data_IF_968708506536
#
_entry.id   IF_968708506536
#
_cell.length_a   1.000
_cell.length_b   1.000
_cell.length_c   1.000
_cell.angle_alpha   90.00
_cell.angle_beta   90.00
_cell.angle_gamma   90.00
#
_symmetry.space_group_name_H-M   'P 1'
#
loop_
_entity.id
_entity.type
_entity.pdbx_description
1 polymer ?
#
# COMPACT_ATOMS: atom_id res chain seq x y z
N UNK A 1 -34.50 -45.69 28.84
CA UNK A 1 -33.60 -44.80 28.81
C UNK A 1 -33.23 -43.39 28.53
N UNK A 2 -33.09 -42.61 29.11
CA UNK A 2 -32.62 -41.15 28.66
C UNK A 2 -31.55 -40.82 27.67
N UNK A 3 -31.80 -40.46 26.64
CA UNK A 3 -30.99 -40.15 25.24
C UNK A 3 -30.76 -38.36 25.87
N UNK A 4 -29.43 -38.24 26.23
CA UNK A 4 -29.05 -36.56 26.44
C UNK A 4 -28.63 -36.26 25.07
N UNK A 5 -29.33 -35.11 24.43
CA UNK A 5 -28.71 -34.58 23.67
C UNK A 5 -27.50 -33.39 24.33
N UNK A 6 -26.54 -33.75 23.32
CA UNK A 6 -25.79 -32.52 23.93
C UNK A 6 -26.06 -31.76 22.60
N UNK A 7 -26.63 -30.22 22.76
CA UNK A 7 -26.29 -29.24 21.92
C UNK A 7 -25.10 -28.51 21.80
N UNK A 8 -24.45 -28.55 20.81
CA UNK A 8 -22.76 -27.92 20.87
C UNK A 8 -22.62 -26.58 20.16
N UNK A 9 -23.04 -25.27 21.54
CA UNK A 9 -22.67 -24.47 20.81
C UNK A 9 -21.22 -23.74 19.73
N UNK A 10 -21.34 -24.07 18.55
CA UNK A 10 -20.54 -23.29 17.66
C UNK A 10 -20.31 -22.01 18.04
N UNK A 11 -19.55 -21.69 18.79
CA UNK A 11 -18.95 -19.83 19.13
C UNK A 11 -18.25 -19.83 17.77
N UNK A 12 -18.73 -18.91 17.03
CA UNK A 12 -17.88 -18.68 15.53
C UNK A 12 -17.36 -17.04 16.24
N UNK A 13 -16.29 -17.64 16.47
CA UNK A 13 -15.32 -16.09 16.23
C UNK A 13 -15.20 -15.14 14.92
N UNK A 14 -16.10 -14.33 15.00
CA UNK A 14 -15.60 -13.26 14.54
C UNK A 14 -14.50 -12.38 14.38
N UNK A 15 -13.54 -12.69 13.64
CA UNK A 15 -12.48 -11.96 14.27
C UNK A 15 -12.65 -10.66 13.17
N UNK A 16 -13.25 -9.24 13.77
CA UNK A 16 -13.31 -8.29 13.46
C UNK A 16 -11.87 -7.29 12.93
N UNK A 17 -11.84 -7.61 11.81
CA UNK A 17 -10.39 -6.89 10.78
C UNK A 17 -10.44 -5.56 11.68
N UNK A 18 -9.13 -5.19 12.80
CA UNK A 18 -9.31 -4.10 13.39
C UNK A 18 -8.73 -3.19 12.12
N UNK A 19 -9.07 -1.95 11.36
CA UNK A 19 -8.52 -1.03 10.58
C UNK A 19 -7.49 -0.18 11.59
N UNK A 20 -6.26 -0.68 10.51
CA UNK A 20 -4.87 -0.24 11.02
C UNK A 20 -5.17 1.78 11.30
N UNK A 21 -5.15 1.66 12.87
CA UNK A 21 -5.47 3.23 13.75
C UNK A 21 -4.32 4.09 12.73
N UNK A 22 -4.84 5.12 11.97
CA UNK A 22 -2.97 6.07 11.48
C UNK A 22 -3.07 6.55 12.64
N UNK A 23 -3.93 6.78 13.61
CA UNK A 23 -3.10 7.90 14.71
C UNK A 23 -1.58 7.06 15.67
N UNK A 24 -1.63 5.48 15.66
CA UNK A 24 -0.72 4.91 16.00
C UNK A 24 0.83 5.27 14.50
N UNK A 25 0.44 5.10 13.58
CA UNK A 25 1.38 5.31 12.49
C UNK A 25 2.14 6.33 12.74
N UNK A 26 3.36 6.01 12.22
CA UNK A 26 4.86 7.29 12.72
C UNK A 26 4.95 7.98 11.30
N UNK A 27 4.90 8.81 11.25
CA UNK A 27 5.95 9.97 10.17
C UNK A 27 7.50 10.07 10.00
N UNK A 28 7.42 9.70 8.64
CA UNK A 28 8.64 10.07 8.03
C UNK A 28 8.90 11.34 7.13
N UNK A 29 9.68 12.38 7.35
CA UNK A 29 9.53 14.07 6.95
C UNK A 29 7.83 14.51 7.36
N UNK A 30 7.32 14.07 8.63
CA UNK A 30 6.12 14.63 8.92
C UNK A 30 5.65 16.23 8.09
N UNK A 31 4.39 16.58 7.65
CA UNK A 31 4.31 17.85 6.58
C UNK A 31 3.59 18.63 8.20
N UNK A 32 3.75 19.82 7.99
CA UNK A 32 3.79 21.18 8.66
C UNK A 32 2.66 20.80 8.93
N UNK A 33 1.32 20.66 8.07
CA UNK A 33 -0.43 20.90 8.36
C UNK A 33 -0.74 19.33 7.80
N UNK A 34 -1.47 18.51 8.75
CA UNK A 34 -1.89 17.46 8.41
C UNK A 34 -2.94 17.25 9.77
N UNK A 35 -4.66 16.68 9.35
CA UNK A 35 -5.69 16.06 10.24
C UNK A 35 -5.62 15.04 10.18
N UNK A 36 -5.91 13.81 11.19
CA UNK A 36 -6.26 12.40 11.30
C UNK A 36 -7.80 13.04 11.85
N UNK A 37 -8.70 12.30 11.16
CA UNK A 37 -10.18 12.36 11.59
C UNK A 37 -10.60 10.38 11.64
N UNK A 38 -10.79 9.64 12.23
CA UNK A 38 -11.14 8.40 12.68
C UNK A 38 -10.32 7.72 11.33
N UNK A 39 -10.48 6.96 10.29
CA UNK A 39 -9.81 6.60 9.07
C UNK A 39 -9.28 7.10 8.03
N UNK A 40 -9.55 8.53 8.38
CA UNK A 40 -9.17 9.60 7.46
C UNK A 40 -8.22 10.51 7.72
N UNK A 41 -7.16 10.69 6.69
CA UNK A 41 -6.04 11.80 6.97
C UNK A 41 -5.98 12.86 5.57
N UNK A 42 -6.15 14.37 5.95
CA UNK A 42 -6.26 14.85 4.80
C UNK A 42 -4.39 15.43 5.54
N UNK A 43 -3.54 15.86 4.80
CA UNK A 43 -2.55 16.91 5.05
C UNK A 43 -2.17 17.37 3.69
N UNK A 44 -1.86 18.77 3.92
CA UNK A 44 -0.89 19.80 3.25
C UNK A 44 0.78 18.91 2.51
N UNK A 45 0.75 18.34 1.22
CA UNK A 45 1.73 17.84 0.68
C UNK A 45 3.24 18.69 0.53
N UNK A 46 4.34 18.78 1.33
CA UNK A 46 5.58 19.81 1.38
C UNK A 46 5.87 20.04 0.35
N UNK A 47 6.33 21.37 -0.10
CA UNK A 47 6.80 21.80 -1.15
C UNK A 47 8.27 21.27 -1.52
N UNK A 48 8.21 21.29 -2.95
CA UNK A 48 9.89 20.80 -3.34
C UNK A 48 10.66 19.91 -2.42
N UNK A 49 9.45 18.40 -2.32
CA UNK A 49 10.04 16.98 -2.02
C UNK A 49 9.59 16.07 -3.19
N UNK A 50 10.74 15.16 -3.12
CA UNK A 50 10.12 14.11 -3.56
C UNK A 50 10.75 12.49 -3.17
N UNK A 51 10.84 11.38 -3.64
CA UNK A 51 11.29 10.05 -3.17
C UNK A 51 12.02 9.35 -4.98
N UNK A 52 13.03 10.27 -5.48
CA UNK A 52 13.46 9.76 -6.67
C UNK A 52 15.39 9.27 -6.65
N UNK A 53 15.46 8.34 -7.25
CA UNK A 53 16.79 7.91 -7.56
C UNK A 53 17.56 8.08 -8.76
N UNK A 54 18.46 8.48 -9.06
CA UNK A 54 19.45 9.01 -10.27
C UNK A 54 18.59 8.71 -11.38
N UNK A 55 17.82 8.02 -12.15
CA UNK A 55 17.46 7.54 -13.47
C UNK A 55 17.07 9.32 -14.35
N UNK A 56 16.95 9.00 -15.26
CA UNK A 56 16.60 10.46 -16.13
C UNK A 56 17.30 11.46 -15.47
N UNK A 57 17.16 12.03 -14.45
CA UNK A 57 17.17 13.39 -14.12
C UNK A 57 18.71 13.31 -13.01
N UNK A 58 19.34 12.12 -12.91
CA UNK A 58 21.15 12.12 -12.49
C UNK A 58 20.92 12.58 -10.29
N UNK A 59 19.88 13.03 -9.98
CA UNK A 59 19.53 13.44 -8.60
C UNK A 59 19.08 12.46 -8.00
N UNK A 60 19.35 12.41 -6.79
CA UNK A 60 19.14 11.46 -5.57
C UNK A 60 17.64 12.76 -4.39
N UNK A 61 16.79 12.37 -4.29
CA UNK A 61 15.80 12.64 -3.25
C UNK A 61 15.05 11.76 -2.46
N UNK A 62 14.96 12.09 -1.22
CA UNK A 62 14.57 11.27 -0.48
C UNK A 62 13.68 12.00 0.90
N UNK A 63 13.30 12.98 0.60
CA UNK A 63 12.48 13.78 1.43
C UNK A 63 11.10 13.95 1.63
N UNK A 64 10.14 13.49 0.82
CA UNK A 64 8.68 13.98 0.85
C UNK A 64 7.57 12.98 1.88
N UNK A 65 6.83 13.65 2.16
CA UNK A 65 5.72 13.10 3.46
C UNK A 65 5.82 11.77 3.42
N UNK A 66 6.06 10.82 4.51
CA UNK A 66 5.32 9.48 4.49
C UNK A 66 4.85 9.21 6.02
N UNK A 67 3.54 8.80 5.97
CA UNK A 67 3.18 8.46 7.39
C UNK A 67 2.89 6.98 6.69
N UNK A 68 3.97 5.56 8.13
CA UNK A 68 3.87 4.20 7.81
C UNK A 68 3.81 3.86 9.13
N UNK A 69 3.50 2.42 9.00
CA UNK A 69 3.72 1.18 9.64
C UNK A 69 4.50 0.19 9.44
N UNK A 70 5.35 -0.69 10.48
CA UNK A 70 5.95 -1.52 9.94
C UNK A 70 5.18 -2.42 9.69
N UNK A 71 5.34 -3.86 8.99
CA UNK A 71 4.83 -5.21 8.48
C UNK A 71 5.77 -6.35 7.94
N UNK A 72 5.79 -7.36 8.60
CA UNK A 72 6.52 -8.33 7.82
C UNK A 72 5.45 -9.22 7.26
N UNK A 73 6.03 -10.52 6.45
CA UNK A 73 5.12 -11.29 5.89
C UNK A 73 4.70 -11.25 4.65
N UNK A 74 3.25 -11.43 4.53
CA UNK A 74 2.65 -11.55 3.56
C UNK A 74 1.57 -10.78 3.67
N UNK A 75 1.05 -9.55 3.34
CA UNK A 75 0.24 -8.68 3.22
C UNK A 75 -0.70 -7.85 2.43
N UNK A 76 -2.01 -7.51 2.75
CA UNK A 76 -2.65 -6.64 1.68
C UNK A 76 -2.60 -4.89 2.30
N UNK A 77 -2.14 -4.07 1.67
CA UNK A 77 -2.45 -2.82 1.74
C UNK A 77 -3.27 -2.00 0.72
N UNK A 78 -4.35 -1.42 1.41
CA UNK A 78 -5.35 -0.70 0.64
C UNK A 78 -5.24 0.95 1.22
N UNK A 79 -5.76 1.54 0.11
CA UNK A 79 -6.01 3.00 0.81
C UNK A 79 -6.85 4.20 -0.62
N UNK A 80 -8.04 4.49 0.41
CA UNK A 80 -8.77 5.28 -1.21
C UNK A 80 -8.14 6.83 -1.17
N UNK A 81 -7.46 7.17 -2.19
CA UNK A 81 -7.16 8.51 -2.39
C UNK A 81 -7.89 9.34 -2.96
N UNK A 82 -8.17 10.61 -2.95
CA UNK A 82 -7.89 11.92 -3.18
C UNK A 82 -6.88 13.21 -3.37
N UNK A 83 -7.02 14.01 -4.30
CA UNK A 83 -6.22 15.34 -3.72
C UNK A 83 -6.69 16.34 -4.84
N UNK A 84 -6.31 17.84 -4.56
CA UNK A 84 -6.10 18.87 -5.52
C UNK A 84 -4.81 19.32 -6.06
N UNK A 85 -4.44 17.99 -6.98
CA UNK A 85 -3.26 18.21 -8.03
C UNK A 85 -3.13 19.27 -8.76
N UNK A 86 -2.18 20.31 -8.93
CA UNK A 86 -2.09 21.39 -9.62
C UNK A 86 -1.08 21.53 -10.48
N UNK A 87 0.08 20.93 -9.70
CA UNK A 87 1.66 21.00 -10.44
C UNK A 87 2.08 19.75 -10.63
N UNK A 88 3.34 19.76 -12.29
CA UNK A 88 3.95 18.52 -12.52
C UNK A 88 4.12 18.20 -11.23
N UNK A 89 3.88 16.65 -11.55
CA UNK A 89 4.48 15.92 -10.33
C UNK A 89 3.70 15.53 -9.05
N UNK A 90 2.83 16.41 -8.46
CA UNK A 90 2.06 16.54 -7.48
C UNK A 90 1.38 14.58 -7.83
N UNK A 91 1.98 14.27 -6.62
CA UNK A 91 1.25 12.72 -6.16
C UNK A 91 1.15 12.48 -5.01
N UNK A 92 0.11 11.58 -4.34
CA UNK A 92 -0.24 11.05 -3.44
C UNK A 92 -0.40 9.01 -3.60
N UNK A 93 -0.58 8.35 -2.81
CA UNK A 93 -0.52 7.45 -2.69
C UNK A 93 0.07 6.13 -1.98
N UNK A 94 -0.17 5.05 -2.03
CA UNK A 94 0.32 3.96 -1.09
C UNK A 94 2.20 3.88 -1.50
N UNK A 95 3.00 3.55 -0.29
CA UNK A 95 4.50 3.62 -0.24
C UNK A 95 4.71 1.96 0.67
N UNK A 96 5.67 0.73 -0.17
CA UNK A 96 5.96 0.38 0.15
C UNK A 96 7.52 0.35 0.46
N UNK A 97 8.22 0.52 1.40
CA UNK A 97 10.11 1.04 2.17
C UNK A 97 10.55 0.09 2.22
N UNK A 98 11.57 -0.64 1.83
CA UNK A 98 13.09 -1.18 2.65
C UNK A 98 13.76 -0.09 3.23
N UNK A 99 14.34 0.21 2.58
CA UNK A 99 15.13 1.87 2.47
C UNK A 99 15.24 2.69 1.78
N UNK A 100 16.25 3.69 1.65
CA UNK A 100 15.98 4.98 0.80
C UNK A 100 16.72 4.58 -0.77
N UNK A 101 16.77 3.26 -0.95
CA UNK A 101 17.34 2.51 -2.33
C UNK A 101 16.15 1.74 -2.77
N UNK A 102 15.50 0.75 -1.79
CA UNK A 102 14.53 0.14 -2.35
C UNK A 102 13.02 -0.06 -1.53
N UNK A 103 12.35 0.59 -2.69
CA UNK A 103 10.83 1.30 -2.02
C UNK A 103 9.65 1.03 -3.52
N UNK A 104 8.74 1.06 -3.21
CA UNK A 104 7.52 1.43 -4.61
C UNK A 104 6.53 2.07 -3.97
N UNK A 105 6.92 3.11 -4.20
CA UNK A 105 5.49 4.61 -4.64
C UNK A 105 4.98 4.01 -5.64
N UNK A 106 2.82 4.16 -5.61
CA UNK A 106 1.68 4.46 -6.35
C UNK A 106 1.02 4.84 -5.84
N UNK A 107 -0.13 5.83 -7.27
CA UNK A 107 -1.00 6.33 -6.25
C UNK A 107 -1.37 7.20 -7.74
N UNK A 108 -2.05 8.66 -7.33
CA UNK A 108 -1.77 9.49 -8.59
C UNK A 108 -0.74 10.06 -8.75
N UNK A 109 -0.28 10.60 -9.78
CA UNK A 109 0.82 11.66 -10.12
C UNK A 109 0.06 12.59 -11.31
N UNK A 110 0.23 13.98 -11.24
CA UNK A 110 -0.29 14.78 -12.00
C UNK A 110 1.22 15.00 -13.08
N UNK A 111 0.94 15.11 -14.79
CA UNK A 111 1.55 14.82 -15.38
C UNK A 111 1.07 15.46 -16.71
N UNK A 112 1.68 16.50 -17.00
CA UNK A 112 1.11 16.71 -18.72
C UNK A 112 0.27 17.33 -18.75
N UNK A 113 -0.77 17.92 -17.83
CA UNK A 113 -2.00 18.33 -17.36
C UNK A 113 -3.10 17.03 -17.03
N UNK A 114 -2.65 15.60 -16.88
CA UNK A 114 -3.51 15.03 -16.48
C UNK A 114 -3.53 14.36 -15.10
N UNK A 115 -4.49 13.35 -15.08
CA UNK A 115 -3.97 12.70 -14.10
C UNK A 115 -3.72 11.44 -14.64
N UNK A 116 -2.87 11.00 -13.47
CA UNK A 116 -2.04 9.18 -14.06
C UNK A 116 -2.54 8.44 -13.01
N UNK A 117 -2.39 7.18 -13.18
CA UNK A 117 -2.20 5.97 -12.17
C UNK A 117 -0.43 5.95 -12.48
N UNK A 118 -0.14 5.85 -11.54
CA UNK A 118 1.38 6.32 -11.51
C UNK A 118 2.41 4.82 -10.41
N UNK A 119 3.03 4.06 -10.69
CA UNK A 119 4.11 3.13 -10.15
C UNK A 119 5.36 3.84 -10.60
N UNK A 120 6.12 4.14 -9.08
CA UNK A 120 7.58 3.76 -9.43
C UNK A 120 8.00 2.76 -8.28
N UNK A 121 8.92 1.85 -9.52
CA UNK A 121 9.90 1.33 -8.08
C UNK A 121 11.17 1.57 -8.04
N UNK A 122 11.45 1.16 -7.05
CA UNK A 122 13.39 2.29 -6.66
C UNK A 122 13.73 0.61 -6.67
N UNK A 123 14.87 0.21 -7.27
CA UNK A 123 15.53 -0.42 -6.84
C UNK A 123 17.53 0.04 -7.09
N UNK A 124 17.90 0.09 -6.40
CA UNK A 124 19.59 1.50 -6.73
C UNK A 124 18.70 2.05 -7.74
N UNK A 125 17.98 2.37 -8.61
CA UNK A 125 17.85 3.30 -9.74
C UNK A 125 16.13 3.60 -9.69
N UNK A 126 15.59 4.32 -9.99
CA UNK A 126 13.95 4.50 -10.16
C UNK A 126 13.30 3.93 -11.31
N UNK A 127 12.44 2.97 -11.56
CA UNK A 127 12.02 2.42 -12.46
C UNK A 127 10.60 3.08 -12.85
N UNK A 128 10.00 3.79 -13.24
CA UNK A 128 8.77 4.88 -13.26
C UNK A 128 7.47 4.47 -14.90
N UNK A 129 6.56 3.96 -14.20
CA UNK A 129 5.46 4.17 -15.05
C UNK A 129 3.84 4.90 -14.64
N UNK A 130 3.59 4.79 -16.22
CA UNK A 130 1.91 5.85 -15.48
C UNK A 130 1.33 5.26 -16.75
N UNK A 131 -0.13 5.03 -16.38
CA UNK A 131 -1.47 5.23 -17.03
C UNK A 131 -2.55 6.38 -17.29
N UNK A 132 -2.38 6.63 -18.39
CA UNK A 132 -3.30 8.62 -18.29
C UNK A 132 -4.28 8.24 -18.03
N UNK A 133 -5.08 8.55 -17.36
CA UNK A 133 -6.49 8.97 -17.26
C UNK A 133 -7.60 10.22 -18.20
N UNK A 134 -8.25 9.44 -18.79
CA UNK A 134 -9.13 10.23 -19.88
C UNK A 134 -9.45 11.30 -19.09
N UNK A 135 -9.79 11.28 -17.94
CA UNK A 135 -10.63 12.60 -17.64
C UNK A 135 -9.99 12.51 -15.68
N UNK A 136 -10.16 13.74 -15.18
CA UNK A 136 -9.77 13.42 -13.70
C UNK A 136 -10.92 13.15 -13.17
N UNK A 137 -10.48 12.22 -11.63
CA UNK A 137 -11.51 10.74 -11.18
C UNK A 137 -11.42 11.69 -9.75
N UNK A 138 -12.51 11.91 -9.39
CA UNK A 138 -12.56 12.13 -7.59
C UNK A 138 -11.81 11.13 -7.10
N UNK A 139 -11.69 10.02 -6.90
CA UNK A 139 -11.15 9.75 -6.12
C UNK A 139 -10.19 8.49 -6.76
N UNK A 140 -9.16 7.82 -6.13
CA UNK A 140 -8.89 6.37 -6.71
C UNK A 140 -8.63 5.25 -5.53
N UNK A 141 -9.08 3.95 -5.62
CA UNK A 141 -8.29 2.98 -4.86
C UNK A 141 -7.68 2.03 -5.54
N UNK A 142 -6.22 2.67 -4.36
CA UNK A 142 -4.80 1.68 -4.85
C UNK A 142 -4.65 0.36 -3.86
N UNK A 143 -4.65 -0.52 -4.20
CA UNK A 143 -3.88 -1.89 -3.52
C UNK A 143 -2.67 -1.98 -3.70
N UNK A 144 -2.46 -2.79 -2.80
CA UNK A 144 -0.72 -3.55 -2.49
C UNK A 144 -0.76 -4.75 -2.06
N UNK A 145 -0.46 -5.72 -3.15
CA UNK A 145 -0.51 -7.28 -2.55
C UNK A 145 0.76 -7.83 -2.56
N UNK A 146 1.66 -7.91 -0.92
CA UNK A 146 3.18 -8.50 -1.02
C UNK A 146 3.02 -9.59 -0.62
N UNK A 147 3.46 -10.94 -1.73
CA UNK A 147 3.59 -11.95 -1.79
C UNK A 147 5.18 -12.67 -1.53
N UNK A 148 5.45 -13.11 -1.01
CA UNK A 148 6.93 -13.89 -1.21
C UNK A 148 7.98 -12.42 -1.34
N UNK A 149 8.62 -11.99 -2.34
CA UNK A 149 9.43 -11.26 -3.05
C UNK A 149 8.82 -10.26 -3.62
N UNK A 150 7.70 -10.93 -4.31
CA UNK A 150 6.35 -9.96 -5.48
C UNK A 150 5.67 -8.64 -4.65
N UNK A 151 5.32 -8.05 -4.61
CA UNK A 151 4.69 -6.78 -5.09
C UNK A 151 3.39 -6.82 -6.22
N UNK A 152 2.63 -7.10 -6.27
CA UNK A 152 1.39 -6.74 -7.00
C UNK A 152 0.41 -5.18 -6.78
N UNK A 153 0.64 -5.03 -8.00
CA UNK A 153 -0.24 -3.36 -7.28
C UNK A 153 -1.44 -3.17 -8.68
N UNK A 154 -2.47 -2.92 -7.77
CA UNK A 154 -3.63 -3.33 -8.66
C UNK A 154 -4.42 -1.18 -8.34
N UNK A 155 -5.35 -0.97 -8.96
CA UNK A 155 -6.20 0.03 -8.63
C UNK A 155 -7.85 0.00 -9.12
N UNK A 156 -8.68 0.28 -8.41
CA UNK A 156 -10.08 0.48 -8.57
C UNK A 156 -10.46 2.21 -8.81
N UNK A 157 -11.62 1.99 -9.12
CA UNK A 157 -12.89 3.25 -9.34
C UNK A 157 -14.35 3.23 -8.09
N UNK A 158 -14.11 1.50 -7.51
CA UNK A 158 -15.16 1.42 -6.75
C UNK A 158 -15.06 0.71 -5.47
N UNK A 159 -14.03 -0.04 -5.61
CA UNK A 159 -13.84 -0.48 -4.20
C UNK A 159 -13.99 -2.30 -4.81
N UNK A 160 -14.79 -2.50 -5.36
CA UNK A 160 -15.19 -4.07 -6.16
C UNK A 160 -14.31 -3.98 -7.04
N UNK A 161 -14.02 -3.71 -8.33
CA UNK A 161 -13.37 -4.23 -8.83
C UNK A 161 -12.17 -3.80 -9.57
N UNK A 162 -10.80 -4.40 -9.58
CA UNK A 162 -9.25 -4.10 -9.06
C UNK A 162 -8.65 -4.89 -10.49
N UNK A 163 -8.46 -3.67 -10.97
CA UNK A 163 -7.24 -3.61 -12.15
C UNK A 163 -6.02 -4.04 -12.15
N UNK A 164 -4.96 -4.97 -12.46
CA UNK A 164 -3.77 -4.83 -11.74
C UNK A 164 -3.14 -3.61 -12.61
N UNK A 165 -1.75 -2.94 -12.19
CA UNK A 165 -1.20 -2.37 -13.23
C UNK A 165 0.26 -2.47 -13.12
N UNK A 166 0.89 -3.29 -11.79
CA UNK A 166 2.31 -3.36 -12.10
C UNK A 166 2.02 -4.85 -11.24
N UNK A 167 3.33 -5.55 -11.26
CA UNK A 167 4.06 -6.83 -10.46
C UNK A 167 5.39 -6.52 -9.98
N UNK A 168 5.97 -6.63 -9.26
CA UNK A 168 7.42 -5.51 -8.97
C UNK A 168 7.93 -6.95 -7.79
N UNK A 169 9.26 -6.65 -8.31
CA UNK A 169 10.24 -7.12 -7.01
C UNK A 169 10.10 -6.60 -5.94
N UNK A 170 10.10 -6.80 -4.57
CA UNK A 170 11.01 -6.24 -3.30
C UNK A 170 11.29 -7.17 -2.61
N UNK A 171 12.54 -7.28 -1.62
CA UNK A 171 12.98 -8.37 -1.37
C UNK A 171 11.58 -8.49 0.06
N UNK A 172 11.88 -9.91 -0.01
CA UNK A 172 10.87 -10.26 1.37
C UNK A 172 11.55 -10.92 2.73
N UNK A 173 12.73 -10.76 3.19
CA UNK A 173 13.49 -11.45 4.38
C UNK A 173 13.38 -10.52 5.71
N UNK A 174 12.85 -9.24 5.37
CA UNK A 174 12.60 -8.36 6.74
C UNK A 174 10.98 -7.74 6.92
N UNK A 175 10.79 -6.85 7.98
CA UNK A 175 9.55 -6.30 7.96
C UNK A 175 9.62 -4.76 7.60
N UNK A 176 8.83 -4.53 6.81
CA UNK A 176 8.87 -2.82 5.81
C UNK A 176 8.03 -1.80 6.49
N UNK A 177 8.67 -0.92 5.91
CA UNK A 177 7.46 0.25 6.19
C UNK A 177 6.72 0.05 4.80
N UNK A 178 5.11 0.35 5.45
CA UNK A 178 4.06 0.41 4.46
C UNK A 178 2.85 1.69 4.67
N UNK A 179 2.43 2.22 4.09
CA UNK A 179 1.69 3.82 4.27
C UNK A 179 1.58 4.38 3.37
N UNK A 180 1.26 5.82 3.97
CA UNK A 180 0.50 6.57 3.03
C UNK A 180 1.73 7.39 2.58
N UNK A 181 1.89 8.32 1.23
CA UNK A 181 2.63 9.22 0.82
C UNK A 181 2.42 10.36 0.23
N UNK A 182 3.17 11.69 0.36
CA UNK A 182 2.96 12.24 -0.53
C UNK A 182 4.06 13.24 -1.20
N UNK A 183 4.08 14.00 -2.23
CA UNK A 183 5.30 14.51 -2.95
C UNK A 183 4.75 15.53 -3.78
N UNK A 184 5.81 16.50 -4.09
CA UNK A 184 5.19 17.66 -4.55
C UNK A 184 6.29 18.32 -5.06
N UNK A 185 6.93 17.77 -6.14
CA UNK A 185 8.10 18.11 -6.59
C UNK A 185 8.55 19.48 -7.32
N UNK A 186 7.45 19.77 -8.17
CA UNK A 186 7.72 21.06 -8.83
C UNK A 186 6.92 22.39 -8.47
N UNK A 187 5.96 22.10 -7.39
CA UNK A 187 4.99 22.71 -6.89
C UNK A 187 5.17 23.14 -5.63
N UNK A 188 4.16 24.35 -5.31
CA UNK A 188 3.94 25.08 -3.91
C UNK A 188 3.15 24.79 -2.62
N UNK A 189 2.98 22.95 -2.68
CA UNK A 189 2.08 22.50 -2.04
C UNK A 189 0.56 21.85 -2.41
N UNK A 190 0.03 21.00 -2.29
CA UNK A 190 -1.48 20.55 -2.64
C UNK A 190 -1.85 19.98 -1.49
N UNK A 191 -3.12 19.96 -1.12
CA UNK A 191 -4.07 19.48 -0.29
C UNK A 191 -3.72 17.75 -0.76
N UNK A 192 -3.78 16.51 -0.26
CA UNK A 192 -3.53 14.99 -0.68
C UNK A 192 -4.56 14.81 0.68
N UNK A 193 -5.72 13.65 0.54
CA UNK A 193 -6.89 12.94 1.23
C UNK A 193 -6.43 11.78 0.92
N UNK A 194 -6.49 10.56 2.57
CA UNK A 194 -6.55 9.35 2.39
C UNK A 194 -7.53 8.88 3.13
N UNK A 195 -8.08 7.74 2.69
CA UNK A 195 -9.32 7.17 3.48
C UNK A 195 -9.24 5.89 3.06
N UNK A 196 -10.25 5.33 4.35
CA UNK A 196 -9.80 3.98 4.32
C UNK A 196 -8.90 2.96 4.60
N UNK A 197 -7.35 3.62 5.12
CA UNK A 197 -6.22 2.79 4.63
C UNK A 197 -6.55 1.41 5.57
N UNK A 198 -5.79 0.45 5.29
CA UNK A 198 -5.86 -0.93 6.15
C UNK A 198 -4.62 -1.43 5.62
N UNK A 199 -3.97 -2.17 6.60
CA UNK A 199 -3.22 -2.95 6.15
C UNK A 199 -3.95 -4.51 6.45
N UNK A 200 -3.75 -5.86 5.53
CA UNK A 200 -4.63 -6.94 6.39
C UNK A 200 -3.52 -7.96 5.96
N UNK A 201 -3.01 -8.77 7.13
CA UNK A 201 -2.18 -10.08 6.97
C UNK A 201 -2.61 -11.06 5.98
N UNK A 202 -1.98 -11.59 5.45
CA UNK A 202 -2.45 -13.09 4.68
C UNK A 202 -1.57 -14.07 5.23
N UNK A 203 -2.51 -14.99 4.98
CA UNK A 203 -1.41 -16.36 4.99
C UNK A 203 -0.09 -16.31 4.38
N UNK A 204 0.73 -17.14 5.34
CA UNK A 204 2.29 -17.71 4.26
C UNK A 204 1.78 -18.18 3.24
N UNK A 205 2.24 -18.27 1.83
CA UNK A 205 1.96 -19.16 0.96
C UNK A 205 3.18 -20.47 1.01
N UNK A 206 4.19 -20.21 1.41
CA UNK A 206 5.12 -21.23 1.63
C UNK A 206 4.64 -22.17 3.16
N UNK A 207 4.05 -21.54 4.20
CA UNK A 207 3.79 -22.05 5.39
C UNK A 207 2.08 -23.32 4.76
N UNK A 208 1.80 -22.38 3.71
CA UNK A 208 0.40 -23.31 3.81
C UNK A 208 0.56 -24.21 2.39
N UNK A 209 1.52 -23.95 1.97
CA UNK A 209 2.12 -25.32 0.60
C UNK A 209 2.87 -26.18 1.80
N UNK A 210 3.81 -26.27 2.69
CA UNK A 210 4.44 -26.74 3.72
C UNK A 210 3.40 -27.56 4.17
N UNK A 211 2.35 -27.05 4.70
CA UNK A 211 1.45 -27.90 5.87
C UNK A 211 0.29 -28.82 4.77
N UNK A 212 0.45 -28.50 3.42
CA UNK A 212 -0.87 -29.53 2.58
C UNK A 212 0.26 -30.30 1.77
N UNK A 213 1.86 -30.45 1.99
CA UNK A 213 2.85 -31.89 2.06
C UNK A 213 2.94 -32.30 3.02
N UNK A 214 2.39 -31.98 4.36
CA UNK A 214 3.04 -32.99 5.62
C UNK A 214 1.74 -33.14 6.03
N UNK A 215 0.93 -33.36 5.42
CA UNK A 215 -0.92 -33.82 5.93
C UNK A 215 -0.96 -35.00 4.84
N UNK A 216 -0.91 -34.63 3.93
CA UNK A 216 -1.03 -36.26 2.89
C UNK A 216 -0.04 -37.14 3.47
N UNK A 217 1.46 -36.90 3.81
CA UNK A 217 1.94 -38.05 4.32
C UNK A 217 1.16 -38.76 5.47
N UNK A 218 0.20 -37.92 6.54
CA UNK A 218 -0.19 -38.57 7.70
C UNK A 218 -1.28 -39.38 7.26
N UNK A 219 -1.84 -39.08 6.13
CA UNK A 219 -3.60 -39.88 6.04
C UNK A 219 -2.79 -40.84 4.94
N UNK A 220 -1.44 -41.31 4.63
CA UNK A 220 -0.85 -42.98 3.65
C UNK A 220 -0.65 -43.64 4.59
N UNK A 221 -0.13 -43.32 5.54
CA UNK A 221 -0.03 -43.69 6.90
C UNK A 221 -0.81 -44.37 8.00
N UNK A 222 -2.04 -44.44 7.31
CA UNK A 222 -3.44 -44.71 8.22
C UNK A 222 -4.16 -46.14 7.30
N UNK A 223 -3.95 -46.53 6.76
CA UNK A 223 -4.19 -47.65 5.79
C UNK A 223 -3.49 -49.12 6.57
#
# INVERSE_FOLDING_TARGET
>A
MKKLLLSGLMISASFACMAQSLEKMQWFNEPEQWEIKGNSLSMNVTPQTDYWRISHYGFTVDDATFLYTLRGGEFEAKVKISGDYKTRFDQSGLMLRVDHENYIKTGIEFVDGKYNLSTVVTHHTSDWSIIPLDKPVPFVWIKAVRRLDAVEIFYSFDDKEYTMMRNAWLQDNRPIMVGIMGACPDGNGFTAKFENFSVKHLPDLRRVQWLKENNTETTENKE
#
